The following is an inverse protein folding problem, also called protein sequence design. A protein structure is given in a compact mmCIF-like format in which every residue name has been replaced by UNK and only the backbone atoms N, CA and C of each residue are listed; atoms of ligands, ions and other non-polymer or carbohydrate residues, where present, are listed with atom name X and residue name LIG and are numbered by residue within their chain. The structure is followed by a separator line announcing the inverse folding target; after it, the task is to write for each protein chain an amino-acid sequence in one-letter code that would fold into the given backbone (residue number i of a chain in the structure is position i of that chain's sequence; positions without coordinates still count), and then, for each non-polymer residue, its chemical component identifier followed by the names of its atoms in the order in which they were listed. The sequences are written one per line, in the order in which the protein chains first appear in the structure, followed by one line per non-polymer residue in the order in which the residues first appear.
data_IF_449765660171
#
_entry.id   IF_449765660171
#
_cell.length_a   1.000
_cell.length_b   1.000
_cell.length_c   1.000
_cell.angle_alpha   90.00
_cell.angle_beta   90.00
_cell.angle_gamma   90.00
#
_symmetry.space_group_name_H-M   'P 1'
#
loop_
_entity.id
_entity.type
_entity.pdbx_description
1 polymer ?
#
# COMPACT_ATOMS: atom_id res chain seq x y z
N UNK A 1 17.99 8.21 26.11
CA UNK A 1 17.39 6.78 26.23
C UNK A 1 16.16 6.84 25.46
N UNK A 2 16.48 6.01 24.37
CA UNK A 2 14.93 6.15 22.87
C UNK A 2 14.06 5.04 23.39
N UNK A 3 12.92 4.35 24.29
CA UNK A 3 12.44 3.39 23.93
C UNK A 3 12.78 2.64 23.29
N UNK A 4 12.94 1.92 23.39
CA UNK A 4 13.13 0.31 22.35
C UNK A 4 11.61 -0.33 21.45
N UNK A 5 11.17 0.92 21.47
CA UNK A 5 9.49 0.19 21.49
C UNK A 5 8.47 1.36 20.30
N UNK A 6 9.86 1.55 19.32
CA UNK A 6 8.91 2.84 19.02
C UNK A 6 9.27 2.04 17.10
N UNK A 7 7.75 2.11 16.46
CA UNK A 7 7.93 1.87 15.16
C UNK A 7 7.60 2.60 14.42
N UNK A 8 7.76 2.47 13.07
CA UNK A 8 7.71 4.11 12.16
C UNK A 8 7.11 3.08 10.83
N UNK A 9 6.44 3.69 10.09
CA UNK A 9 5.53 3.41 8.57
C UNK A 9 5.49 4.46 7.88
N UNK A 10 5.55 4.68 6.24
CA UNK A 10 4.99 5.78 5.63
C UNK A 10 3.68 5.21 5.06
N UNK A 11 3.11 6.18 5.07
CA UNK A 11 1.76 5.59 4.18
C UNK A 11 1.71 7.07 3.04
N UNK A 12 1.93 6.41 1.90
CA UNK A 12 2.09 7.20 0.51
C UNK A 12 0.05 7.55 0.35
N UNK A 13 -0.53 8.67 0.35
CA UNK A 13 -2.00 8.59 -0.20
C UNK A 13 -1.78 9.76 -1.66
N UNK A 14 -1.54 9.60 -2.57
CA UNK A 14 -1.74 10.05 -3.61
C UNK A 14 -0.32 10.62 -4.04
N UNK A 15 -0.10 12.16 -3.67
CA UNK A 15 1.36 12.94 -3.90
C UNK A 15 1.56 12.76 -2.41
N UNK A 16 1.50 12.49 -1.29
CA UNK A 16 1.65 13.10 0.00
C UNK A 16 2.02 11.63 0.82
N UNK A 17 2.80 12.26 1.65
CA UNK A 17 3.50 10.99 2.27
C UNK A 17 3.24 11.27 3.71
N UNK A 18 2.71 10.49 4.59
CA UNK A 18 1.84 10.21 6.29
C UNK A 18 3.23 9.82 7.07
N UNK A 19 3.68 9.80 7.98
CA UNK A 19 4.49 8.74 8.74
C UNK A 19 3.42 8.65 10.18
N UNK A 20 3.41 7.74 9.68
CA UNK A 20 2.72 6.75 11.06
C UNK A 20 3.75 5.92 11.65
N UNK A 21 3.57 6.32 13.56
CA UNK A 21 4.26 6.32 14.77
C UNK A 21 3.19 4.93 15.64
N UNK A 22 3.57 3.87 15.66
CA UNK A 22 3.57 2.65 17.31
C UNK A 22 4.86 3.08 18.28
N UNK A 23 4.00 3.98 19.65
CA UNK A 23 4.40 4.07 20.88
C UNK A 23 3.90 4.28 21.39
N UNK A 24 3.96 3.92 23.24
CA UNK A 24 3.54 4.18 24.04
C UNK A 24 2.34 5.00 24.55
N UNK A 25 2.31 6.58 23.63
CA UNK A 25 1.34 7.48 24.06
C UNK A 25 0.31 7.04 22.76
N UNK A 26 0.78 6.34 21.22
CA UNK A 26 -0.42 6.20 20.10
C UNK A 26 -1.11 5.22 20.99
N UNK A 27 -0.48 4.57 21.69
CA UNK A 27 -1.52 2.93 22.55
C UNK A 27 -2.06 3.75 23.05
N UNK A 28 -1.57 4.24 24.11
CA UNK A 28 -2.52 4.94 25.27
C UNK A 28 -4.08 5.76 24.57
N UNK A 29 -3.28 6.20 23.32
CA UNK A 29 -5.06 6.95 22.60
C UNK A 29 -5.41 6.14 22.03
N UNK A 30 -5.19 4.94 21.34
CA UNK A 30 -5.83 3.61 21.15
C UNK A 30 -7.11 2.89 21.83
N UNK A 31 -6.33 2.60 22.80
CA UNK A 31 -7.02 2.60 24.47
C UNK A 31 -8.08 3.37 24.40
N UNK A 32 -7.74 4.34 24.85
CA UNK A 32 -8.80 5.54 25.26
C UNK A 32 -10.13 5.93 24.30
N UNK A 33 -9.83 4.82 22.95
CA UNK A 33 -10.91 4.48 21.81
C UNK A 33 -11.54 3.49 22.03
N UNK A 34 -11.02 2.84 22.83
CA UNK A 34 -11.53 1.12 22.67
C UNK A 34 -11.56 0.36 21.53
N UNK A 35 -9.75 0.57 20.84
CA UNK A 35 -9.08 0.07 19.94
C UNK A 35 -8.05 -0.54 20.76
N UNK A 36 -8.08 -2.28 20.85
CA UNK A 36 -7.05 -3.04 21.37
C UNK A 36 -6.19 -3.31 19.99
N UNK A 37 -5.05 -3.01 20.17
CA UNK A 37 -4.29 -3.41 18.79
C UNK A 37 -3.60 -4.84 19.03
N UNK A 38 -3.61 -5.19 20.72
CA UNK A 38 -3.26 -6.63 21.14
C UNK A 38 -4.16 -7.53 21.65
N UNK A 39 -5.06 -7.46 21.30
CA UNK A 39 -6.54 -8.32 21.28
C UNK A 39 -6.42 -9.45 20.94
N UNK A 40 -6.55 -11.01 21.20
CA UNK A 40 -6.47 -11.75 20.78
C UNK A 40 -7.62 -12.38 19.61
N UNK A 41 -8.41 -11.55 19.25
CA UNK A 41 -9.70 -11.83 18.41
C UNK A 41 -8.97 -10.39 17.38
N UNK A 42 -8.06 -9.63 17.26
CA UNK A 42 -7.42 -9.11 16.66
C UNK A 42 -8.47 -7.68 16.56
N UNK A 43 -8.10 -6.36 15.71
CA UNK A 43 -8.76 -5.23 14.98
C UNK A 43 -9.57 -5.85 14.21
N UNK A 44 -10.81 -5.60 13.94
CA UNK A 44 -11.97 -5.25 13.12
C UNK A 44 -11.60 -3.72 12.49
N UNK A 45 -11.05 -4.02 10.83
CA UNK A 45 -10.94 -2.93 10.38
C UNK A 45 -12.07 -2.54 9.61
N UNK A 46 -12.90 -1.58 10.27
CA UNK A 46 -13.94 -0.87 9.92
C UNK A 46 -13.38 0.46 9.39
N UNK A 47 -14.25 1.28 8.27
CA UNK A 47 -13.99 2.68 7.98
C UNK A 47 -13.21 3.63 9.20
N UNK A 48 -14.46 3.49 10.40
CA UNK A 48 -14.43 4.74 11.33
C UNK A 48 -13.09 4.04 12.27
N UNK A 49 -13.16 2.89 12.54
CA UNK A 49 -11.90 2.51 13.42
C UNK A 49 -10.58 2.59 12.84
N UNK A 50 -10.41 2.48 11.54
CA UNK A 50 -8.93 2.83 10.63
C UNK A 50 -9.09 4.46 10.84
N UNK A 51 -9.86 5.27 10.68
CA UNK A 51 -9.63 6.89 10.64
C UNK A 51 -9.08 6.99 12.09
N UNK A 52 -9.56 6.20 13.14
CA UNK A 52 -9.32 6.53 14.26
C UNK A 52 -7.97 6.42 14.95
N UNK A 53 -7.63 4.93 14.27
CA UNK A 53 -6.45 4.60 14.20
C UNK A 53 -4.97 5.89 13.64
N UNK A 54 -5.28 5.85 12.13
CA UNK A 54 -4.66 7.24 11.46
C UNK A 54 -4.08 8.52 12.24
N UNK A 55 -5.32 8.68 12.94
CA UNK A 55 -5.04 9.83 13.40
C UNK A 55 -4.29 10.10 14.71
N UNK A 56 -4.42 8.32 15.38
CA UNK A 56 -4.03 8.31 16.82
C UNK A 56 -2.20 7.89 16.43
N UNK A 57 -1.86 7.02 15.19
CA UNK A 57 -0.56 7.17 14.79
C UNK A 57 0.13 8.49 14.00
N UNK A 58 -0.76 9.03 13.10
CA UNK A 58 -0.20 10.28 12.90
C UNK A 58 0.42 11.06 13.87
N UNK A 59 -0.21 11.16 14.98
CA UNK A 59 -0.40 12.58 16.28
C UNK A 59 0.81 13.48 16.37
N UNK A 60 2.18 12.61 16.33
CA UNK A 60 2.78 13.22 16.71
C UNK A 60 4.06 13.70 15.62
N UNK A 61 3.74 13.42 13.95
CA UNK A 61 4.47 14.12 12.76
C UNK A 61 3.04 15.14 12.31
N UNK A 62 1.92 15.13 12.54
CA UNK A 62 0.71 15.33 12.19
C UNK A 62 -0.48 15.81 13.23
N UNK A 63 0.04 16.70 14.43
CA UNK A 63 -0.69 16.77 15.61
C UNK A 63 -1.93 17.75 15.13
N UNK A 64 -2.54 18.58 14.51
CA UNK A 64 -3.57 19.10 13.72
C UNK A 64 -3.98 18.17 12.71
N UNK A 65 -4.00 16.87 12.73
CA UNK A 65 -4.77 16.51 11.66
C UNK A 65 -6.26 15.78 12.47
N UNK A 66 -7.28 16.66 11.69
CA UNK A 66 -9.26 16.37 11.91
C UNK A 66 -9.16 14.87 11.95
N UNK A 67 -10.21 14.73 12.34
CA UNK A 67 -11.46 13.29 11.86
C UNK A 67 -11.51 13.04 10.36
N UNK A 68 -11.72 14.60 9.95
CA UNK A 68 -12.42 14.26 9.18
C UNK A 68 -11.23 13.67 7.69
N UNK A 69 -9.85 14.53 7.71
CA UNK A 69 -9.05 14.23 7.48
C UNK A 69 -8.49 12.88 7.30
N UNK A 70 -8.55 12.34 8.52
CA UNK A 70 -8.13 10.49 9.11
C UNK A 70 -9.11 10.21 8.50
N UNK A 71 -10.74 10.34 8.14
CA UNK A 71 -11.32 9.21 7.07
C UNK A 71 -11.15 9.31 5.77
N UNK A 72 -10.28 10.93 5.39
CA UNK A 72 -10.56 10.61 4.04
C UNK A 72 -9.46 10.10 3.25
N UNK A 73 -8.05 10.10 4.25
CA UNK A 73 -6.75 9.00 3.73
C UNK A 73 -6.93 7.55 4.08
N UNK A 74 -7.85 7.47 5.31
CA UNK A 74 -8.59 5.99 5.42
C UNK A 74 -9.20 5.63 3.97
N UNK A 75 -10.45 6.20 3.34
CA UNK A 75 -11.42 6.36 2.69
C UNK A 75 -10.64 6.01 1.12
N UNK A 76 -9.54 7.24 0.69
CA UNK A 76 -8.42 6.63 -0.19
C UNK A 76 -7.51 5.74 -0.44
N UNK A 77 -6.90 5.19 0.98
CA UNK A 77 -6.31 4.31 0.88
C UNK A 77 -6.06 3.62 2.12
N UNK A 78 -7.27 3.10 1.80
CA UNK A 78 -7.84 1.99 3.10
C UNK A 78 -6.94 0.19 2.48
N UNK A 79 -6.42 0.13 1.57
CA UNK A 79 -5.24 -0.94 1.83
C UNK A 79 -4.16 -0.51 2.10
N UNK A 80 -3.86 0.54 1.74
CA UNK A 80 -1.79 0.78 2.30
C UNK A 80 -1.95 0.78 3.82
N UNK A 81 -3.22 1.65 3.92
CA UNK A 81 -2.99 1.86 5.13
C UNK A 81 -3.30 0.79 6.25
N UNK A 82 -3.79 -0.34 5.89
CA UNK A 82 -3.44 -1.98 6.22
C UNK A 82 -2.69 -2.57 6.22
N UNK A 83 -1.85 -2.48 5.27
CA UNK A 83 -0.30 -2.48 5.13
C UNK A 83 0.73 -2.00 5.92
N UNK A 84 0.57 -1.05 5.97
CA UNK A 84 1.66 0.41 6.98
C UNK A 84 1.20 -0.13 8.12
N UNK A 85 -0.09 -0.11 8.82
CA UNK A 85 -0.46 -0.96 10.08
C UNK A 85 0.30 -2.08 10.66
N UNK A 86 0.30 -3.10 9.73
CA UNK A 86 0.88 -4.21 9.66
C UNK A 86 1.98 -4.23 9.94
N UNK A 87 3.03 -3.36 8.84
CA UNK A 87 4.22 -3.27 9.13
C UNK A 87 4.32 -2.58 10.80
N UNK A 88 3.80 -1.80 11.19
CA UNK A 88 4.31 -0.81 12.50
C UNK A 88 4.08 -1.82 13.45
N UNK A 89 2.63 -2.83 13.40
CA UNK A 89 2.73 -4.38 14.49
C UNK A 89 4.20 -5.17 14.40
N UNK A 90 4.22 -5.53 13.05
CA UNK A 90 5.75 -6.20 12.82
C UNK A 90 6.88 -5.81 13.01
N UNK A 91 7.03 -4.74 13.43
CA UNK A 91 8.30 -4.23 13.63
C UNK A 91 8.35 -3.56 14.78
N UNK A 92 6.91 -3.58 15.82
CA UNK A 92 6.91 -2.84 17.21
C UNK A 92 7.53 -3.67 18.31
N UNK A 93 8.44 -3.79 18.85
CA UNK A 93 8.95 -4.72 19.65
C UNK A 93 10.15 -5.82 18.91
N UNK A 94 10.35 -5.39 17.64
CA UNK A 94 11.69 -5.53 16.70
C UNK A 94 13.11 -4.88 17.71
N UNK A 95 14.15 -5.55 17.06
CA UNK A 95 14.90 -5.00 17.33
C UNK A 95 15.24 -3.46 17.42
N UNK A 96 16.15 -2.97 18.09
CA UNK A 96 15.91 -1.26 17.87
C UNK A 96 16.65 -0.79 16.14
N UNK A 97 15.95 -0.60 15.34
CA UNK A 97 16.86 -0.02 14.09
C UNK A 97 17.71 1.12 14.74
N UNK A 98 19.05 0.48 14.83
CA UNK A 98 20.44 1.52 15.01
C UNK A 98 20.40 2.45 13.83
N UNK A 99 20.08 4.06 13.99
CA UNK A 99 20.44 4.73 13.19
C UNK A 99 21.95 4.33 12.55
N UNK A 100 22.22 3.63 11.37
CA UNK A 100 22.97 3.88 10.14
C UNK A 100 22.64 4.92 9.45
N UNK A 101 22.69 5.79 9.94
CA UNK A 101 23.26 6.99 8.86
C UNK A 101 24.30 6.63 8.07
N UNK A 102 23.45 5.64 6.71
CA UNK A 102 24.76 5.28 6.16
C UNK A 102 23.96 6.14 4.09
N UNK A 103 24.20 7.21 3.60
CA UNK A 103 23.96 7.71 1.99
C UNK A 103 24.44 6.83 1.83
N UNK A 104 23.61 5.68 1.40
CA UNK A 104 23.64 5.17 -0.30
C UNK A 104 22.53 5.17 -0.67
N UNK A 105 22.13 5.63 -1.96
CA UNK A 105 20.64 5.96 -2.65
C UNK A 105 20.45 4.57 -2.80
N UNK A 106 19.56 3.35 -2.39
CA UNK A 106 19.14 2.13 -3.40
C UNK A 106 18.10 2.72 -3.51
N UNK A 107 17.37 3.40 -4.80
CA UNK A 107 16.70 3.21 -5.78
C UNK A 107 16.42 1.90 -5.84
N UNK A 108 14.78 1.88 -6.10
CA UNK A 108 14.27 0.57 -5.73
C UNK A 108 13.93 0.39 -7.54
N UNK A 109 14.96 0.67 -8.08
CA UNK A 109 15.28 0.26 -9.58
C UNK A 109 14.42 -1.04 -9.91
N UNK A 110 13.05 -1.09 -10.12
CA UNK A 110 12.50 -2.08 -10.78
C UNK A 110 13.02 -2.03 -12.58
N UNK A 111 13.06 -3.22 -12.57
CA UNK A 111 14.24 -4.21 -13.64
C UNK A 111 12.90 -4.19 -14.86
N UNK A 112 13.33 -3.27 -15.12
CA UNK A 112 12.58 -2.84 -16.74
C UNK A 112 13.89 -3.51 -17.68
N UNK A 113 14.03 -4.38 -17.70
CA UNK A 113 14.79 -4.87 -19.82
C UNK A 113 16.13 -4.99 -19.01
N UNK A 114 16.75 -6.27 -19.56
CA UNK A 114 17.93 -6.65 -20.33
C UNK A 114 17.43 -7.12 -22.07
N UNK A 115 18.62 -6.74 -22.78
CA UNK A 115 18.32 -6.48 -23.95
C UNK A 115 18.77 -8.01 -24.81
N UNK A 116 18.71 -8.06 -25.99
CA UNK A 116 19.35 -8.88 -26.82
C UNK A 116 18.73 -8.52 -28.37
N UNK A 117 19.93 -7.71 -29.08
CA UNK A 117 19.57 -7.05 -29.85
C UNK A 117 21.09 -7.79 -30.91
N UNK A 118 21.02 -8.59 -32.54
CA UNK A 118 20.69 -9.02 -33.44
C UNK A 118 21.25 -9.81 -34.03
N UNK A 119 20.74 -10.78 -35.50
CA UNK A 119 21.03 -10.42 -36.52
C UNK A 119 20.84 -11.21 -37.75
N UNK A 120 20.68 -10.94 -39.16
CA UNK A 120 19.44 -11.40 -40.12
C UNK A 120 20.19 -12.75 -40.55
N UNK A 121 19.48 -13.64 -41.13
CA UNK A 121 19.54 -13.42 -43.10
C UNK A 121 18.32 -14.48 -43.33
N UNK A 122 17.40 -14.08 -44.29
CA UNK A 122 16.94 -14.22 -45.41
C UNK A 122 16.61 -15.30 -45.86
N UNK A 123 15.40 -15.55 -47.04
CA UNK A 123 14.69 -16.56 -47.91
C UNK A 123 13.35 -17.43 -47.58
N UNK A 124 12.61 -17.40 -48.24
CA UNK A 124 11.90 -17.06 -49.15
C UNK A 124 10.16 -17.35 -49.12
N UNK A 125 9.42 -16.60 -50.10
CA UNK A 125 8.52 -17.03 -50.95
C UNK A 125 7.07 -17.22 -50.47
N UNK A 126 6.61 -16.11 -51.16
CA UNK A 126 5.25 -15.58 -51.13
C UNK A 126 4.71 -16.79 -52.21
N UNK A 127 3.48 -17.43 -52.90
CA UNK A 127 2.35 -15.88 -52.83
C UNK A 127 0.85 -16.82 -52.31
N UNK A 128 -0.40 -16.33 -52.30
CA UNK A 128 -1.68 -16.10 -52.46
C UNK A 128 -2.67 -17.39 -51.95
N UNK A 129 -3.88 -16.87 -51.45
CA UNK A 129 -5.54 -16.12 -52.42
C UNK A 129 -6.35 -16.47 -51.45
N UNK A 130 -7.10 -15.13 -51.76
CA UNK A 130 -8.27 -15.27 -51.66
C UNK A 130 -9.49 -15.52 -50.34
N UNK A 131 -10.17 -14.89 -49.33
CA UNK A 131 -11.13 -14.09 -49.55
C UNK A 131 -11.86 -13.57 -49.01
N UNK A 132 -12.71 -12.56 -48.29
CA UNK A 132 -13.72 -11.97 -47.40
C UNK A 132 -14.67 -12.25 -48.66
N UNK A 133 -15.95 -11.78 -48.06
CA UNK A 133 -16.80 -11.70 -46.74
C UNK A 133 -18.38 -11.87 -46.49
N UNK A 134 -18.91 -11.73 -45.94
CA UNK A 134 -20.30 -11.62 -45.50
C UNK A 134 -21.02 -13.36 -44.66
N UNK A 135 -21.94 -13.20 -43.64
CA UNK A 135 -22.48 -12.01 -43.17
C UNK A 135 -24.25 -13.01 -43.40
N UNK A 136 -24.96 -12.77 -42.05
CA UNK A 136 -26.28 -13.76 -41.50
C UNK A 136 -26.67 -13.43 -40.07
N UNK A 137 -27.51 -12.89 -39.84
CA UNK A 137 -28.68 -13.03 -39.51
C UNK A 137 -29.64 -13.68 -39.27
N UNK A 138 -30.36 -14.01 -38.57
CA UNK A 138 -31.96 -14.61 -38.24
C UNK A 138 -31.33 -15.44 -36.74
N UNK A 139 -31.96 -15.05 -36.00
CA UNK A 139 -33.46 -15.23 -35.57
C UNK A 139 -34.07 -16.53 -35.66
N UNK A 140 -34.39 -17.29 -34.71
CA UNK A 140 -35.58 -18.08 -34.64
C UNK A 140 -36.50 -17.94 -32.76
N UNK A 141 -37.27 -18.00 -33.02
CA UNK A 141 -38.37 -18.01 -31.36
C UNK A 141 -38.73 -19.53 -32.30
N UNK A 142 -40.13 -19.65 -31.09
CA UNK A 142 -40.76 -21.07 -30.78
C UNK A 142 -40.11 -21.85 -29.65
N UNK A 143 -40.30 -22.33 -28.59
CA UNK A 143 -41.98 -22.57 -28.94
C UNK A 143 -42.72 -21.94 -27.04
#
# INVERSE_FOLDING_TARGET
MVAPVDSKADLTVGDETFVLRLNFRTLSLLEKAGLDPFSPDGIVFTVSKMAMMCIALSIDDHPDMTDQEGLAIVVRNGPGFRDAYRELMTNFGGAPDGDEDLGNGQTTKIRSGAPASTTSSSRGSKPASRRKPSGAKRRATTS
#
